data_IF_544078097380
#
_entry.id   IF_544078097380
#
_cell.length_a   1.000
_cell.length_b   1.000
_cell.length_c   1.000
_cell.angle_alpha   90.00
_cell.angle_beta   90.00
_cell.angle_gamma   90.00
#
_symmetry.space_group_name_H-M   'P 1'
#
loop_
_entity.id
_entity.type
_entity.pdbx_description
1 polymer ?
#
# COMPACT_ATOMS: atom_id res chain seq x y z
N UNK A 1 10.66 -14.99 5.75
CA UNK A 1 10.30 -15.97 4.59
C UNK A 1 9.12 -15.36 3.96
N UNK A 2 9.62 -15.31 2.29
CA UNK A 2 8.58 -14.40 1.61
C UNK A 2 7.23 -15.25 1.24
N UNK A 3 5.94 -14.50 1.50
CA UNK A 3 5.02 -15.53 0.81
C UNK A 3 4.59 -15.50 -0.85
N UNK A 4 4.73 -17.23 -1.12
CA UNK A 4 5.25 -17.34 -2.21
C UNK A 4 4.29 -16.66 -3.42
N UNK A 5 5.01 -15.57 -4.28
CA UNK A 5 3.52 -15.35 -5.56
C UNK A 5 2.90 -16.35 -6.15
N UNK A 6 2.18 -17.11 -6.01
CA UNK A 6 0.98 -17.90 -6.47
C UNK A 6 -0.16 -16.66 -7.36
N UNK A 7 -1.07 -17.69 -8.55
CA UNK A 7 -1.97 -17.11 -8.60
C UNK A 7 -3.06 -16.93 -7.61
N UNK A 8 -2.62 -16.48 -6.67
CA UNK A 8 -3.48 -15.40 -5.47
C UNK A 8 -3.96 -14.43 -5.58
N UNK A 9 -4.75 -13.44 -5.01
CA UNK A 9 -4.79 -12.52 -4.46
C UNK A 9 -3.31 -11.99 -3.55
N UNK A 10 -2.58 -10.68 -4.45
CA UNK A 10 -1.88 -10.21 -3.91
C UNK A 10 -1.97 -8.80 -3.14
N UNK A 11 -1.94 -8.85 -1.65
CA UNK A 11 -2.01 -7.88 -0.44
C UNK A 11 -1.10 -6.63 -0.70
N UNK A 12 -1.28 -5.31 -1.01
CA UNK A 12 -0.07 -4.69 -1.08
C UNK A 12 -0.31 -3.26 0.38
N UNK A 13 0.67 -3.54 0.80
CA UNK A 13 0.88 -1.81 1.99
C UNK A 13 1.35 -0.90 0.97
N UNK A 14 0.82 0.28 1.54
CA UNK A 14 1.53 1.55 0.70
C UNK A 14 2.04 2.20 1.82
N UNK A 15 3.69 2.35 2.25
CA UNK A 15 4.28 3.31 2.88
C UNK A 15 4.35 5.03 2.39
N UNK A 16 3.84 6.12 3.00
CA UNK A 16 3.45 7.13 2.31
C UNK A 16 2.50 7.83 1.59
N UNK A 17 1.92 8.61 1.84
CA UNK A 17 0.62 8.79 1.47
C UNK A 17 0.88 10.30 1.24
N UNK A 18 1.88 11.03 -0.12
CA UNK A 18 2.15 11.91 -0.36
C UNK A 18 1.38 11.84 -1.93
N UNK A 19 1.59 13.02 -3.08
CA UNK A 19 1.34 12.78 -3.95
C UNK A 19 1.32 11.17 -4.78
N UNK A 20 2.46 10.68 -4.59
CA UNK A 20 3.20 9.47 -5.31
C UNK A 20 2.29 8.10 -4.20
N UNK A 21 2.12 8.47 -3.54
CA UNK A 21 1.35 7.37 -2.77
C UNK A 21 -0.57 7.47 -2.80
N UNK A 22 -1.14 8.58 -2.46
CA UNK A 22 -2.27 8.78 -3.35
C UNK A 22 -2.35 8.20 -4.42
N UNK A 23 -1.61 8.81 -5.88
CA UNK A 23 -1.82 8.22 -7.32
C UNK A 23 -1.45 6.93 -7.28
N UNK A 24 -0.92 6.32 -6.52
CA UNK A 24 -0.93 4.49 -6.36
C UNK A 24 -1.89 4.27 -6.24
N UNK A 25 -2.89 4.39 -5.09
CA UNK A 25 -3.60 4.00 -4.22
C UNK A 25 -4.54 4.26 -5.70
N UNK A 26 -4.64 5.35 -5.98
CA UNK A 26 -5.73 5.65 -6.97
C UNK A 26 -5.74 4.76 -8.63
N UNK A 27 -4.64 4.40 -9.22
CA UNK A 27 -4.53 3.84 -10.19
C UNK A 27 -4.87 2.33 -9.85
N UNK A 28 -4.33 2.08 -8.77
CA UNK A 28 -4.76 0.35 -8.07
C UNK A 28 -5.97 -0.13 -8.31
N UNK A 29 -6.87 0.98 -7.58
CA UNK A 29 -8.47 0.77 -7.67
C UNK A 29 -9.10 1.24 -8.63
N UNK A 30 -8.82 2.22 -9.73
CA UNK A 30 -9.59 2.82 -11.13
C UNK A 30 -9.24 1.14 -11.50
N UNK A 31 -7.93 0.92 -12.09
CA UNK A 31 -7.30 -0.37 -12.92
C UNK A 31 -7.38 -1.42 -12.34
N UNK A 32 -7.97 -1.86 -11.28
CA UNK A 32 -7.94 -3.60 -10.97
C UNK A 32 -8.32 -4.42 -12.35
N UNK A 33 -9.38 -3.93 -12.66
CA UNK A 33 -9.48 -5.49 -14.03
C UNK A 33 -8.72 -5.46 -14.74
N UNK A 34 -8.05 -4.11 -15.44
CA UNK A 34 -7.19 -4.40 -16.38
C UNK A 34 -5.69 -4.90 -16.28
N UNK A 35 -5.07 -5.01 -14.45
CA UNK A 35 -4.24 -4.73 -13.91
C UNK A 35 -4.01 -6.62 -13.96
N UNK A 36 -5.34 -7.34 -13.02
CA UNK A 36 -5.53 -8.37 -12.92
C UNK A 36 -5.64 -8.99 -13.98
N UNK A 37 -5.72 -8.77 -15.02
CA UNK A 37 -6.14 -9.32 -16.46
C UNK A 37 -4.80 -9.82 -16.98
N UNK A 38 -3.64 -8.63 -16.60
CA UNK A 38 -2.38 -9.07 -17.00
C UNK A 38 -1.43 -9.85 -15.85
N UNK A 39 -1.92 -9.67 -14.75
CA UNK A 39 -0.94 -10.70 -13.93
C UNK A 39 -1.73 -11.76 -13.68
N UNK A 40 -2.78 -12.21 -13.98
CA UNK A 40 -3.23 -13.57 -13.26
C UNK A 40 -3.53 -13.79 -12.05
N UNK A 41 -4.06 -12.47 -11.71
CA UNK A 41 -3.95 -12.60 -10.11
C UNK A 41 -4.57 -10.97 -9.46
N UNK A 42 -5.56 -11.02 -8.58
CA UNK A 42 -5.84 -9.70 -8.28
C UNK A 42 -5.12 -9.20 -7.02
N UNK A 43 -4.67 -7.97 -6.97
CA UNK A 43 -4.43 -6.84 -6.31
C UNK A 43 -5.15 -6.15 -5.93
N UNK A 44 -4.96 -5.72 -4.17
CA UNK A 44 -5.59 -4.93 -3.39
C UNK A 44 -4.77 -4.48 -1.87
N UNK A 45 -5.12 -3.35 -2.09
CA UNK A 45 -4.40 -2.44 -1.22
C UNK A 45 -5.15 -2.74 0.47
N UNK A 46 -4.45 -3.04 1.18
CA UNK A 46 -5.00 -3.56 2.79
C UNK A 46 -4.82 -2.81 3.81
N UNK A 47 -3.56 -1.76 4.26
CA UNK A 47 -3.14 -0.99 4.85
C UNK A 47 -2.30 -0.25 4.02
N UNK A 48 -2.55 0.97 4.65
CA UNK A 48 -1.50 2.57 4.62
C UNK A 48 -0.60 2.67 5.51
N UNK A 49 0.70 3.53 5.49
CA UNK A 49 1.04 4.12 6.34
C UNK A 49 1.88 5.67 6.18
N UNK A 50 1.52 6.45 7.28
CA UNK A 50 1.80 7.69 7.20
C UNK A 50 2.22 8.40 8.46
N UNK A 51 2.54 9.31 8.41
CA UNK A 51 2.76 10.28 9.94
C UNK A 51 1.40 11.16 10.84
N UNK A 52 0.61 10.94 9.93
CA UNK A 52 -1.20 11.54 10.25
C UNK A 52 -1.86 11.04 9.73
N UNK A 53 -2.80 10.44 10.33
CA UNK A 53 -3.70 9.59 9.70
C UNK A 53 -4.83 10.56 9.71
N UNK A 54 -4.85 11.44 10.03
CA UNK A 54 -6.33 12.79 9.99
C UNK A 54 -6.49 13.37 9.12
N UNK A 55 -4.95 13.69 8.28
CA UNK A 55 -4.83 14.51 7.30
C UNK A 55 -5.88 14.48 5.91
N UNK A 56 -6.89 14.96 5.50
CA UNK A 56 -7.67 14.72 4.13
C UNK A 56 -6.75 15.10 2.98
N UNK A 57 -6.92 13.50 2.46
CA UNK A 57 -5.90 13.14 1.01
C UNK A 57 -6.41 13.62 -0.35
N UNK A 58 -7.99 13.14 -0.13
CA UNK A 58 -9.05 13.77 -1.38
C UNK A 58 -8.95 12.04 -1.44
N UNK A 59 -8.72 11.10 -0.91
CA UNK A 59 -9.31 9.78 -1.26
C UNK A 59 -9.87 8.86 -0.18
N UNK A 60 -11.17 8.07 -0.43
CA UNK A 60 -11.50 7.45 0.72
C UNK A 60 -10.15 6.10 1.52
N UNK A 61 -10.20 6.15 2.58
CA UNK A 61 -9.25 5.09 3.45
C UNK A 61 -10.03 4.74 4.52
N UNK A 62 -11.51 4.69 4.68
CA UNK A 62 -11.66 4.28 5.20
C UNK A 62 -12.05 2.34 5.55
N UNK A 63 -11.64 1.83 4.44
CA UNK A 63 -11.70 0.14 4.04
C UNK A 63 -9.86 -0.08 4.61
N UNK A 64 -9.18 0.69 4.76
CA UNK A 64 -8.04 0.25 4.77
C UNK A 64 -7.53 0.66 6.49
N UNK A 65 -6.44 -0.41 6.65
CA UNK A 65 -5.68 -0.16 7.92
C UNK A 65 -5.24 0.91 7.80
N UNK A 66 -4.56 1.18 8.75
CA UNK A 66 -3.88 2.70 8.94
C UNK A 66 -2.60 2.18 9.82
N UNK A 67 -1.42 2.18 9.62
CA UNK A 67 -0.25 2.21 10.69
C UNK A 67 0.67 3.59 10.89
N UNK A 68 0.79 3.97 11.76
CA UNK A 68 2.01 4.97 11.95
C UNK A 68 2.75 5.24 11.23
N UNK A 69 3.97 3.88 11.47
CA UNK A 69 5.13 3.54 10.69
C UNK A 69 5.31 2.73 9.46
N UNK A 70 6.19 2.62 9.03
CA UNK A 70 6.21 1.90 7.91
C UNK A 70 7.07 0.51 8.08
N UNK A 71 7.52 0.58 9.19
CA UNK A 71 8.25 -0.72 9.75
C UNK A 71 6.67 -1.77 10.40
N UNK A 72 6.00 -0.93 11.13
CA UNK A 72 4.48 -1.48 11.58
C UNK A 72 4.12 -2.73 9.95
N UNK A 73 4.06 -1.37 9.64
CA UNK A 73 3.24 -1.54 8.19
C UNK A 73 3.97 -3.14 7.54
N UNK A 74 5.22 -2.94 7.56
CA UNK A 74 5.88 -4.14 6.90
C UNK A 74 5.64 -5.45 7.06
N UNK A 75 5.65 -5.56 8.57
CA UNK A 75 5.77 -6.55 9.62
C UNK A 75 4.01 -7.24 9.50
N UNK A 76 3.11 -6.83 8.80
CA UNK A 76 1.34 -6.86 9.29
C UNK A 76 1.33 -8.62 8.32
N UNK A 77 0.22 -9.38 8.88
CA UNK A 77 0.03 -10.80 8.13
C UNK A 77 -0.80 -10.66 7.00
N UNK A 78 -1.49 -9.52 6.68
CA UNK A 78 -2.11 -9.09 5.65
C UNK A 78 -1.76 -8.15 4.68
N UNK A 79 0.02 -7.99 4.81
CA UNK A 79 1.15 -7.79 3.46
C UNK A 79 1.76 -8.49 3.19
N UNK A 80 1.37 -8.44 1.86
CA UNK A 80 2.52 -9.63 0.77
C UNK A 80 3.51 -8.62 0.52
N UNK A 81 3.49 -7.23 -0.33
CA UNK A 81 4.35 -6.21 -0.65
C UNK A 81 4.32 -5.01 0.07
N UNK A 82 5.24 -4.40 0.18
CA UNK A 82 5.38 -3.46 0.90
C UNK A 82 5.71 -2.03 -0.47
N UNK A 83 4.61 -1.30 -0.84
CA UNK A 83 5.42 -0.47 -1.68
C UNK A 83 5.73 1.19 -0.55
N UNK A 84 7.15 1.73 -0.88
CA UNK A 84 7.57 2.71 -0.30
C UNK A 84 7.45 4.21 -0.70
N UNK A 85 7.12 5.01 -0.76
CA UNK A 85 6.99 6.53 -1.21
C UNK A 85 6.95 7.41 -0.16
N UNK A 86 7.55 7.49 0.71
CA UNK A 86 7.56 8.54 1.97
C UNK A 86 8.70 9.66 1.54
N UNK A 87 9.56 9.15 0.93
CA UNK A 87 10.79 9.40 0.12
C UNK A 87 12.03 10.13 1.21
N UNK A 88 13.22 10.44 0.73
CA UNK A 88 14.24 10.60 1.75
C UNK A 88 14.75 9.43 1.51
N UNK A 89 16.39 9.81 1.91
CA UNK A 89 17.50 8.54 2.07
C UNK A 89 17.66 7.76 3.44
N UNK A 90 16.87 8.26 4.33
CA UNK A 90 17.68 7.81 6.26
C UNK A 90 16.46 6.93 6.35
N UNK A 91 15.61 6.65 5.79
CA UNK A 91 14.05 5.48 6.65
C UNK A 91 13.25 6.57 7.20
N UNK A 92 12.44 6.59 7.46
CA UNK A 92 11.20 6.79 8.17
C UNK A 92 11.27 6.87 9.05
N UNK A 93 12.22 7.96 9.68
CA UNK A 93 12.40 8.21 11.63
C UNK A 93 14.07 8.59 11.75
N UNK A 94 14.77 9.23 10.60
CA UNK A 94 16.20 10.12 11.06
C UNK A 94 15.76 11.51 10.79
#
# INVERSE_FOLDING_TARGET
>A
MAKGLGSGELRIGIAGLGTVGVGVLRLLTENQAEISARTGGALRVTAVSARDATRDRGVDLSALAFEADAAALAVRDDVDVLVEVIGGTSGAGA
#
